data_IF_699651515262
#
_entry.id   IF_699651515262
#
_cell.length_a   1.000
_cell.length_b   1.000
_cell.length_c   1.000
_cell.angle_alpha   90.00
_cell.angle_beta   90.00
_cell.angle_gamma   90.00
#
_symmetry.space_group_name_H-M   'P 1'
#
loop_
_entity.id
_entity.type
_entity.pdbx_description
1 polymer ?
#
# COMPACT_ATOMS: atom_id res chain seq x y z
N UNK A 1 3.19 -3.39 -25.31
CA UNK A 1 1.98 -2.81 -25.69
C UNK A 1 1.88 -1.84 -24.54
N UNK A 2 1.16 -0.58 -25.00
CA UNK A 2 1.13 0.64 -23.90
C UNK A 2 0.28 0.43 -22.90
N UNK A 3 -0.81 -0.57 -22.65
CA UNK A 3 -1.63 -0.78 -22.14
C UNK A 3 -2.37 -2.10 -21.31
N UNK A 4 -2.73 -2.46 -19.92
CA UNK A 4 -2.76 -3.75 -19.60
C UNK A 4 -4.05 -3.34 -18.82
N UNK A 5 -5.04 -4.82 -18.86
CA UNK A 5 -6.05 -4.64 -17.85
C UNK A 5 -5.85 -3.99 -16.30
N UNK A 6 -6.20 -3.54 -15.62
CA UNK A 6 -6.06 -3.07 -14.74
C UNK A 6 -5.62 -1.52 -14.78
N UNK A 7 -5.09 -0.83 -15.77
CA UNK A 7 -4.03 0.11 -16.00
C UNK A 7 -5.00 1.36 -15.81
N UNK A 8 -4.51 2.37 -15.03
CA UNK A 8 -5.67 3.72 -14.79
C UNK A 8 -5.14 4.62 -15.87
N UNK A 9 -6.04 5.31 -16.56
CA UNK A 9 -6.00 5.54 -17.75
C UNK A 9 -6.77 6.99 -17.71
N UNK A 10 -6.33 8.13 -18.43
CA UNK A 10 -7.55 9.57 -18.60
C UNK A 10 -7.61 9.28 -19.80
N UNK A 11 -8.69 9.73 -20.22
CA UNK A 11 -9.58 9.91 -21.30
C UNK A 11 -10.17 11.45 -21.48
N UNK A 12 -10.86 12.14 -22.67
CA UNK A 12 -11.62 12.85 -23.19
C UNK A 12 -13.22 12.11 -23.43
N UNK A 13 -13.54 12.34 -22.57
CA UNK A 13 -15.14 11.70 -22.61
C UNK A 13 -16.19 13.39 -22.45
N UNK A 14 -17.21 13.10 -23.51
CA UNK A 14 -17.93 14.48 -23.55
C UNK A 14 -17.61 15.61 -22.64
N UNK A 15 -16.41 15.89 -23.87
CA UNK A 15 -15.55 17.22 -23.35
C UNK A 15 -14.82 17.69 -21.91
N UNK A 16 -15.14 16.57 -21.31
CA UNK A 16 -14.07 16.41 -20.00
C UNK A 16 -13.34 15.27 -20.01
N UNK A 17 -12.19 15.66 -19.09
CA UNK A 17 -11.15 14.48 -18.79
C UNK A 17 -12.05 14.07 -17.80
N UNK A 18 -11.86 12.54 -17.46
CA UNK A 18 -12.06 11.46 -17.04
C UNK A 18 -11.00 10.59 -17.20
N UNK A 19 -10.92 9.46 -15.29
CA UNK A 19 -10.60 8.62 -15.62
C UNK A 19 -11.21 7.70 -15.57
N UNK A 20 -10.73 6.51 -15.89
CA UNK A 20 -11.29 5.05 -15.57
C UNK A 20 -10.05 4.03 -15.66
N UNK A 21 -10.16 2.77 -15.41
CA UNK A 21 -9.92 1.58 -15.51
C UNK A 21 -9.45 0.74 -16.02
N UNK A 22 -8.95 0.12 -17.21
CA UNK A 22 -8.77 -0.64 -18.26
C UNK A 22 -9.71 -2.02 -17.89
N UNK A 23 -10.06 -2.40 -18.66
CA UNK A 23 -11.09 -3.43 -18.02
C UNK A 23 -10.35 -4.72 -19.23
N UNK A 24 -10.35 -4.52 -20.53
CA UNK A 24 -10.42 -5.53 -21.42
C UNK A 24 -9.16 -4.35 -22.35
N UNK A 25 -7.72 -5.19 -23.26
CA UNK A 25 -7.48 -4.80 -23.77
C UNK A 25 -7.17 -5.68 -25.34
N UNK A 26 -7.66 -5.14 -26.25
CA UNK A 26 -7.59 -5.67 -27.63
C UNK A 26 -6.45 -5.00 -28.80
N UNK A 27 -5.74 -5.99 -29.04
CA UNK A 27 -4.24 -5.86 -29.24
C UNK A 27 -4.45 -5.64 -30.86
N UNK A 28 -5.12 -6.53 -30.92
CA UNK A 28 -5.94 -6.27 -32.75
C UNK A 28 -6.37 -5.08 -33.65
N UNK A 29 -6.53 -4.68 -32.75
CA UNK A 29 -7.68 -3.08 -32.98
C UNK A 29 -6.61 -2.31 -32.20
N UNK A 30 -5.67 -2.22 -31.54
CA UNK A 30 -5.38 -1.33 -30.48
C UNK A 30 -6.60 -0.35 -29.53
N UNK A 31 -7.10 -1.33 -29.02
CA UNK A 31 -8.53 -0.31 -28.33
C UNK A 31 -8.12 -0.65 -27.07
N UNK A 32 -8.67 -0.13 -25.71
CA UNK A 32 -8.90 -0.72 -24.77
C UNK A 32 -10.33 -0.15 -24.44
N UNK A 33 -11.40 -1.63 -23.77
CA UNK A 33 -12.58 -1.05 -22.99
C UNK A 33 -12.28 -0.64 -21.72
N UNK A 34 -12.71 0.76 -21.20
CA UNK A 34 -12.58 1.31 -20.03
C UNK A 34 -13.51 1.56 -19.31
N UNK A 35 -13.59 1.48 -18.14
CA UNK A 35 -14.48 1.65 -17.30
C UNK A 35 -14.32 2.78 -16.28
N UNK A 36 -14.97 4.03 -16.50
CA UNK A 36 -15.24 5.43 -15.78
C UNK A 36 -15.66 5.11 -14.60
N UNK A 37 -14.60 5.80 -13.53
CA UNK A 37 -14.88 6.36 -12.20
C UNK A 37 -15.73 7.02 -12.12
N UNK A 38 -16.39 6.60 -10.70
CA UNK A 38 -17.86 7.63 -10.53
C UNK A 38 -19.41 7.24 -11.51
N UNK A 39 -19.26 7.03 -12.30
CA UNK A 39 -19.92 6.18 -13.65
C UNK A 39 -20.37 4.67 -14.05
N UNK A 40 -21.52 4.50 -14.11
CA UNK A 40 -21.82 3.03 -14.62
C UNK A 40 -21.05 2.61 -16.17
N UNK A 41 -20.27 2.97 -16.63
CA UNK A 41 -20.18 3.38 -18.41
C UNK A 41 -18.75 2.73 -18.46
N UNK A 42 -19.14 1.65 -19.12
CA UNK A 42 -17.81 1.66 -19.91
C UNK A 42 -17.63 2.18 -21.79
N UNK A 43 -16.63 2.67 -21.80
CA UNK A 43 -16.42 2.75 -23.41
C UNK A 43 -14.67 2.02 -23.50
N UNK A 44 -15.03 2.00 -24.84
CA UNK A 44 -14.09 1.43 -26.46
C UNK A 44 -13.45 2.26 -26.54
N UNK A 45 -11.92 2.56 -26.45
CA UNK A 45 -11.30 3.84 -26.53
C UNK A 45 -9.84 3.75 -27.64
N UNK A 46 -9.52 4.08 -28.60
CA UNK A 46 -8.38 3.47 -29.03
C UNK A 46 -7.20 4.13 -28.12
N UNK A 47 -5.99 3.01 -28.48
CA UNK A 47 -4.30 3.42 -26.83
C UNK A 47 -4.03 4.73 -27.07
N UNK A 48 -4.04 5.23 -28.52
CA UNK A 48 -3.66 6.76 -28.68
C UNK A 48 -4.04 7.97 -27.94
N UNK A 49 -5.71 7.62 -27.81
CA UNK A 49 -6.38 8.38 -27.27
C UNK A 49 -6.39 8.52 -25.42
N UNK A 50 -5.74 7.53 -24.71
CA UNK A 50 -5.47 7.50 -23.79
C UNK A 50 -4.39 7.33 -22.92
N UNK A 51 -4.11 8.51 -21.90
CA UNK A 51 -3.05 8.44 -20.94
C UNK A 51 -2.98 7.75 -19.96
N UNK A 52 -1.91 7.01 -19.57
CA UNK A 52 -1.64 6.36 -18.08
C UNK A 52 -1.42 7.68 -17.42
N UNK A 53 -2.41 7.41 -16.36
CA UNK A 53 -2.57 8.36 -14.82
C UNK A 53 -1.35 8.24 -14.53
N UNK A 54 0.06 8.66 -14.77
CA UNK A 54 0.78 9.16 -13.92
C UNK A 54 0.53 9.21 -12.51
N UNK A 55 0.87 8.16 -11.27
CA UNK A 55 0.92 8.01 -9.97
C UNK A 55 -0.49 6.70 -9.65
N UNK A 56 -1.28 6.11 -9.99
CA UNK A 56 -1.90 5.23 -9.89
C UNK A 56 -1.38 5.19 -8.66
N UNK A 57 -1.66 5.56 -7.11
CA UNK A 57 -1.28 5.59 -6.05
C UNK A 57 -1.05 3.51 -5.78
N UNK A 58 0.77 3.78 -5.91
CA UNK A 58 0.75 2.40 -5.80
C UNK A 58 1.16 2.05 -4.06
N UNK A 59 0.43 1.79 -3.76
CA UNK A 59 0.58 1.58 -1.80
C UNK A 59 1.33 -0.01 -1.80
N UNK A 60 2.18 0.07 -1.31
CA UNK A 60 3.36 -0.62 -1.06
C UNK A 60 3.64 -0.87 0.84
N UNK A 61 3.33 -1.76 1.18
CA UNK A 61 3.60 -2.95 2.48
C UNK A 61 5.32 -2.05 2.86
N UNK A 62 4.83 -1.90 4.37
CA UNK A 62 6.02 -1.09 4.76
C UNK A 62 7.14 -2.05 4.73
N UNK A 63 7.38 -3.08 4.82
CA UNK A 63 8.21 -3.85 4.60
C UNK A 63 8.99 -3.93 2.58
N UNK A 64 8.45 -3.31 2.13
CA UNK A 64 8.59 -3.49 0.82
C UNK A 64 9.19 -1.76 0.24
N UNK A 65 8.85 -0.96 1.61
CA UNK A 65 8.98 0.22 1.28
C UNK A 65 10.67 0.26 2.08
N UNK A 66 10.75 -0.42 3.22
CA UNK A 66 12.13 -0.26 3.67
C UNK A 66 12.89 -1.15 2.79
N UNK A 67 12.57 -2.20 2.16
CA UNK A 67 13.71 -2.75 1.10
C UNK A 67 14.32 -1.85 0.00
N UNK A 68 12.98 -1.49 -0.54
CA UNK A 68 13.31 -0.11 -1.68
C UNK A 68 14.74 0.95 -1.12
N UNK A 69 14.11 1.20 -0.08
CA UNK A 69 15.40 2.43 0.70
C UNK A 69 16.35 1.99 0.91
N UNK A 70 16.25 0.93 1.59
CA UNK A 70 17.71 -0.40 1.52
C UNK A 70 18.94 -0.60 0.35
N UNK A 71 18.01 -0.57 -0.71
CA UNK A 71 18.74 -1.04 -2.19
C UNK A 71 19.03 0.14 -2.79
N UNK A 72 18.39 1.84 -2.41
CA UNK A 72 18.83 3.13 -2.62
C UNK A 72 20.17 3.72 -2.05
N UNK A 73 20.04 2.83 -0.34
CA UNK A 73 20.93 3.26 0.22
C UNK A 73 22.81 2.70 -0.43
N UNK A 74 21.98 1.26 -0.93
CA UNK A 74 23.49 0.48 -1.85
C UNK A 74 23.86 0.98 -2.48
N UNK A 75 22.98 1.81 -3.34
CA UNK A 75 23.38 2.39 -4.89
C UNK A 75 22.92 0.82 -5.78
N UNK A 76 22.09 0.03 -4.83
CA UNK A 76 21.66 -1.50 -5.73
C UNK A 76 20.64 -0.60 -6.95
N UNK A 77 20.46 -1.20 -8.59
CA UNK A 77 19.53 -1.58 -9.72
C UNK A 77 18.45 -2.12 -9.12
N UNK A 78 17.76 -1.88 -10.29
CA UNK A 78 16.59 -2.61 -10.79
C UNK A 78 16.56 -4.49 -10.10
N UNK A 79 17.92 -4.95 -10.52
CA UNK A 79 18.46 -6.43 -10.77
C UNK A 79 18.29 -6.53 -9.70
N UNK A 80 19.53 -5.94 -8.70
CA UNK A 80 19.32 -6.22 -7.25
C UNK A 80 17.93 -6.08 -6.39
N UNK A 81 17.05 -5.45 -6.94
CA UNK A 81 15.79 -5.20 -6.48
C UNK A 81 14.98 -6.23 -6.12
N UNK A 82 15.26 -7.18 -7.63
CA UNK A 82 14.39 -8.30 -7.37
C UNK A 82 14.85 -9.45 -7.49
N UNK A 83 16.58 -9.77 -6.92
CA UNK A 83 17.56 -10.58 -6.71
C UNK A 83 16.39 -11.18 -5.59
N UNK A 84 16.18 -12.65 -5.63
CA UNK A 84 16.00 -13.90 -4.81
C UNK A 84 16.52 -14.04 -3.89
N UNK A 85 18.01 -13.59 -4.08
CA UNK A 85 19.17 -14.51 -3.36
C UNK A 85 19.91 -13.51 -2.54
N UNK A 86 19.61 -11.99 -2.73
CA UNK A 86 19.54 -11.05 -1.74
C UNK A 86 19.53 -11.01 -0.43
N UNK A 87 21.13 -11.88 0.53
CA UNK A 87 20.92 -12.08 1.73
C UNK A 87 20.69 -10.97 2.58
N UNK A 88 20.46 -9.68 2.24
CA UNK A 88 20.10 -8.26 2.88
C UNK A 88 18.61 -7.89 3.23
N UNK A 89 18.11 -9.17 1.96
CA UNK A 89 16.21 -9.54 2.05
C UNK A 89 15.67 -9.75 2.77
N UNK A 90 14.83 -9.75 3.57
CA UNK A 90 13.86 -10.07 5.04
C UNK A 90 13.05 -11.33 4.16
N UNK A 91 12.78 -12.07 4.97
CA UNK A 91 12.00 -13.42 4.62
C UNK A 91 10.61 -12.83 4.85
N UNK A 92 10.05 -12.14 5.38
CA UNK A 92 8.86 -11.49 4.83
C UNK A 92 8.48 -10.47 3.29
N UNK A 93 9.33 -9.74 2.95
CA UNK A 93 10.06 -9.24 1.77
C UNK A 93 9.90 -10.54 0.46
N UNK A 94 10.80 -11.75 0.44
CA UNK A 94 10.97 -12.35 0.11
C UNK A 94 9.80 -13.12 -0.51
N UNK A 95 8.82 -13.71 0.61
CA UNK A 95 7.90 -14.53 0.46
C UNK A 95 6.83 -13.44 -0.50
N UNK A 96 6.99 -12.23 0.41
CA UNK A 96 5.98 -11.31 -0.76
C UNK A 96 6.03 -11.24 -2.13
N UNK A 97 7.59 -11.11 -2.35
CA UNK A 97 8.01 -10.84 -4.01
C UNK A 97 7.39 -12.59 -4.64
N UNK A 98 7.75 -13.65 -4.01
CA UNK A 98 7.74 -14.46 -4.82
C UNK A 98 6.39 -14.95 -5.09
N UNK A 99 5.46 -14.60 -3.93
CA UNK A 99 3.76 -15.19 -3.94
C UNK A 99 2.89 -14.78 -5.26
N UNK A 100 3.42 -13.37 -6.20
CA UNK A 100 2.75 -13.27 -7.38
C UNK A 100 3.80 -12.14 -8.34
N UNK A 101 3.44 -12.95 -9.15
CA UNK A 101 3.94 -11.37 -10.69
C UNK A 101 3.59 -10.58 -10.38
N UNK A 102 2.21 -10.00 -9.82
CA UNK A 102 1.70 -8.88 -9.31
C UNK A 102 2.69 -7.75 -8.28
N UNK A 103 2.95 -8.54 -7.30
CA UNK A 103 3.89 -7.51 -6.48
C UNK A 103 5.37 -7.48 -7.07
N UNK A 104 5.71 -8.31 -7.99
CA UNK A 104 7.18 -8.28 -8.38
C UNK A 104 7.01 -6.71 -9.84
N UNK A 105 6.24 -6.55 -10.25
CA UNK A 105 5.25 -5.28 -11.06
C UNK A 105 5.42 -4.27 -10.21
N UNK A 106 4.50 -4.22 -9.09
CA UNK A 106 3.96 -3.44 -7.93
C UNK A 106 5.77 -3.08 -7.68
N UNK A 107 6.49 -3.60 -7.31
CA UNK A 107 7.69 -3.19 -6.72
C UNK A 107 8.79 -2.45 -7.77
N UNK A 108 9.13 -3.20 -9.28
CA UNK A 108 9.38 -2.75 -10.25
C UNK A 108 8.73 -1.04 -10.04
N UNK A 109 7.61 -0.81 -10.82
CA UNK A 109 7.10 0.51 -10.97
C UNK A 109 7.01 1.57 -9.70
N UNK A 110 6.91 0.97 -8.52
CA UNK A 110 7.42 1.60 -7.26
C UNK A 110 8.53 2.42 -7.51
N UNK A 111 9.70 1.33 -7.35
CA UNK A 111 10.96 1.80 -7.66
C UNK A 111 11.14 3.12 -8.77
N UNK A 112 10.65 3.12 -9.88
CA UNK A 112 10.28 3.67 -11.02
C UNK A 112 9.45 5.10 -10.99
N UNK A 113 8.20 4.98 -10.84
CA UNK A 113 7.45 5.81 -10.90
C UNK A 113 6.84 6.77 -9.42
N UNK A 114 7.54 6.18 -8.58
CA UNK A 114 7.16 6.50 -7.15
C UNK A 114 5.86 5.57 -6.47
N UNK A 115 5.31 5.88 -5.30
CA UNK A 115 4.52 5.48 -4.39
C UNK A 115 4.41 5.79 -3.22
N UNK A 116 3.13 5.04 -2.25
CA UNK A 116 3.06 5.36 -1.25
C UNK A 116 2.78 4.25 -0.49
N UNK A 117 3.19 4.63 1.10
CA UNK A 117 3.25 3.72 1.85
C UNK A 117 1.95 3.35 2.58
N UNK A 118 1.56 2.09 2.52
CA UNK A 118 0.39 1.26 3.17
C UNK A 118 0.98 1.94 4.71
N UNK A 119 0.23 3.06 5.33
CA UNK A 119 0.27 3.17 6.52
C UNK A 119 -0.18 2.30 7.75
N UNK A 120 0.68 1.41 8.43
CA UNK A 120 0.43 0.05 8.99
C UNK A 120 -0.63 0.75 10.21
N UNK A 121 -2.00 0.34 10.49
CA UNK A 121 -2.77 0.44 11.22
C UNK A 121 -2.31 0.79 12.47
N UNK A 122 -2.25 1.46 13.50
CA UNK A 122 -1.63 2.02 14.42
C UNK A 122 -3.05 1.72 15.53
N UNK A 123 -2.74 1.15 17.08
CA UNK A 123 -3.72 1.15 17.59
C UNK A 123 -3.57 1.43 19.19
N UNK A 124 -4.19 2.04 19.80
CA UNK A 124 -3.94 2.31 21.64
C UNK A 124 -4.26 1.24 21.87
N UNK A 125 -4.34 0.32 23.11
CA UNK A 125 -4.34 -0.76 23.69
C UNK A 125 -5.12 -0.40 25.11
N UNK A 126 -6.05 -0.47 25.23
CA UNK A 126 -6.83 -0.01 26.71
C UNK A 126 -7.28 -1.13 28.07
N UNK A 127 -6.66 -1.62 28.24
CA UNK A 127 -7.09 -2.77 29.60
C UNK A 127 -7.53 -2.82 30.22
N UNK A 128 -8.75 -3.40 30.33
CA UNK A 128 -9.90 -2.92 31.76
C UNK A 128 -9.32 -2.98 32.85
N UNK A 129 -9.34 -1.70 33.41
CA UNK A 129 -9.10 -1.72 35.21
C UNK A 129 -8.08 -1.00 35.19
N UNK A 130 -7.08 -1.10 34.22
CA UNK A 130 -5.77 -1.32 34.24
C UNK A 130 -5.24 0.23 33.70
N UNK A 131 -6.08 0.58 32.28
CA UNK A 131 -5.94 1.79 31.70
C UNK A 131 -4.86 1.87 30.36
N UNK A 132 -4.52 3.00 29.30
CA UNK A 132 -3.96 2.48 28.44
C UNK A 132 -2.20 2.42 28.40
N UNK A 133 -1.72 1.29 27.76
CA UNK A 133 -0.17 0.73 27.70
C UNK A 133 0.61 2.32 27.28
N UNK A 134 1.39 2.23 27.81
CA UNK A 134 2.51 3.75 27.80
C UNK A 134 4.18 3.45 27.37
N UNK A 135 5.05 4.08 26.81
CA UNK A 135 6.16 3.64 26.54
C UNK A 135 7.29 4.46 27.16
N UNK A 136 6.87 4.32 29.56
CA UNK A 136 7.47 5.09 30.10
C UNK A 136 7.96 3.62 30.55
N UNK A 137 9.61 3.59 30.35
CA UNK A 137 10.90 2.54 30.47
C UNK A 137 10.56 0.95 31.52
N UNK A 138 9.16 0.99 31.13
CA UNK A 138 8.99 -0.92 32.07
C UNK A 138 7.19 -0.89 31.56
N UNK A 139 6.35 -0.99 30.60
CA UNK A 139 5.17 -0.63 30.37
C UNK A 139 4.56 -0.14 31.10
N UNK A 140 4.53 0.97 31.56
CA UNK A 140 3.40 1.64 32.83
C UNK A 140 2.18 1.61 32.30
N UNK A 141 1.07 1.93 33.10
CA UNK A 141 0.09 1.95 32.60
C UNK A 141 -0.91 3.54 33.08
N UNK A 142 -1.36 4.22 32.05
CA UNK A 142 -1.85 5.43 32.60
C UNK A 142 -3.75 5.23 32.07
N UNK A 143 -4.25 6.04 33.30
CA UNK A 143 -5.72 5.95 32.70
C UNK A 143 -5.67 7.19 31.85
N UNK A 144 -4.87 8.38 31.61
CA UNK A 144 -4.38 9.12 30.63
C UNK A 144 -4.07 8.90 29.43
N UNK A 145 -5.41 8.97 28.28
CA UNK A 145 -5.05 9.11 26.87
C UNK A 145 -3.97 9.38 26.24
N UNK A 146 -4.00 10.71 26.70
CA UNK A 146 -2.66 11.53 26.22
C UNK A 146 -1.51 11.05 26.39
N UNK A 147 -1.13 10.17 27.58
CA UNK A 147 0.11 8.98 27.39
C UNK A 147 0.14 7.47 26.90
N UNK A 148 -0.82 7.69 26.50
CA UNK A 148 -1.19 6.23 25.69
C UNK A 148 0.08 6.17 24.18
N UNK A 149 0.66 4.95 24.24
CA UNK A 149 1.32 4.95 22.82
C UNK A 149 0.81 4.08 21.60
N UNK A 150 0.89 4.49 20.65
CA UNK A 150 0.33 3.64 19.41
C UNK A 150 1.46 2.67 19.08
N UNK A 151 0.73 1.88 18.94
CA UNK A 151 1.24 0.57 18.80
C UNK A 151 0.66 -0.17 17.34
N UNK A 152 1.60 -1.36 16.98
CA UNK A 152 0.84 -1.93 15.77
C UNK A 152 0.60 -3.10 15.95
N UNK A 153 0.29 -3.85 15.61
CA UNK A 153 -0.47 -5.20 15.81
C UNK A 153 0.43 -6.38 16.14
N UNK A 154 1.55 -6.15 15.44
CA UNK A 154 2.91 -7.08 15.84
C UNK A 154 3.22 -6.74 16.72
N UNK A 155 3.30 -5.21 17.36
CA UNK A 155 3.76 -5.12 18.69
C UNK A 155 3.09 -5.31 20.35
N UNK A 156 1.77 -5.07 19.83
CA UNK A 156 0.95 -5.91 20.79
C UNK A 156 0.75 -7.12 20.80
N UNK A 157 0.77 -7.99 20.19
CA UNK A 157 1.13 -9.40 19.78
C UNK A 157 2.17 -10.08 20.52
N UNK A 158 3.52 -9.63 20.35
CA UNK A 158 5.21 -9.66 21.02
C UNK A 158 4.61 -9.43 22.37
N UNK A 159 4.15 -8.19 22.80
CA UNK A 159 3.90 -8.09 24.65
C UNK A 159 2.95 -9.12 25.31
N UNK A 160 1.58 -8.79 24.55
CA UNK A 160 1.04 -10.27 24.58
C UNK A 160 -0.31 -10.51 23.94
N UNK A 161 -0.29 -11.82 23.67
CA UNK A 161 -1.58 -11.73 22.55
C UNK A 161 -2.75 -11.54 22.93
N UNK A 162 -3.31 -11.77 24.71
CA UNK A 162 -4.63 -11.37 24.93
C UNK A 162 -4.43 -9.74 24.93
N UNK A 163 -3.66 -8.78 24.84
CA UNK A 163 -3.79 -7.78 24.28
C UNK A 163 -4.63 -6.92 22.99
N UNK A 164 -4.31 -8.00 22.20
CA UNK A 164 -5.26 -7.77 21.03
C UNK A 164 -6.70 -7.49 21.32
N UNK A 165 -7.34 -8.54 21.86
CA UNK A 165 -8.94 -7.85 22.06
C UNK A 165 -8.98 -6.65 22.48
N UNK A 166 -8.26 -5.52 23.04
CA UNK A 166 -8.18 -4.24 23.35
C UNK A 166 -7.70 -2.92 22.37
N UNK A 167 -7.43 -3.65 21.61
CA UNK A 167 -6.86 -2.53 20.47
C UNK A 167 -7.91 -1.61 20.28
N UNK A 168 -7.92 -0.17 20.50
CA UNK A 168 -8.54 0.89 19.76
C UNK A 168 -7.94 1.02 18.28
N UNK A 169 -8.53 1.23 17.07
CA UNK A 169 -7.45 1.97 15.84
C UNK A 169 -7.99 3.78 16.12
N UNK A 170 -6.11 3.81 15.88
CA UNK A 170 -6.38 5.15 16.54
C UNK A 170 -7.01 6.48 15.75
N UNK A 171 -7.37 5.75 14.40
CA UNK A 171 -8.15 6.63 13.67
C UNK A 171 -9.82 6.70 14.23
N UNK A 172 -10.59 5.54 14.78
CA UNK A 172 -11.61 5.85 15.61
C UNK A 172 -11.34 6.63 16.95
N UNK A 173 -10.47 6.10 17.52
CA UNK A 173 -10.24 7.03 19.07
C UNK A 173 -9.90 8.25 18.29
N UNK A 174 -9.55 8.63 17.54
CA UNK A 174 -9.42 10.19 17.78
C UNK A 174 -10.84 11.14 16.54
N UNK A 175 -11.47 10.21 16.06
CA UNK A 175 -13.04 11.03 15.60
C UNK A 175 -14.12 11.36 16.65
N UNK A 176 -13.68 10.60 17.61
CA UNK A 176 -14.67 11.08 19.17
C UNK A 176 -14.59 12.51 19.95
N UNK A 177 -13.93 13.48 19.28
CA UNK A 177 -13.52 14.67 20.06
C UNK A 177 -14.55 15.38 20.17
#
# INVERSE_FOLDING_TARGET
MRFREGDRVELILRSEKRVGTVEEVYNDTQKCKVQIDGFPVTVTKLQKYLVKVEGAELVLPQFADDWIKHCKQREYDLACLLDYEDSDMSAEMYEWLISSADNQELLARAWLDGYEVEKEPLYYVKLPHFGYVTNRMDYTLSQSKTDAVMLTESKIKRMDERYWQFAVPVEEAEGEA
#
